data_IF_888407657014
#
_entry.id   IF_888407657014
#
_cell.length_a   1.000
_cell.length_b   1.000
_cell.length_c   1.000
_cell.angle_alpha   90.00
_cell.angle_beta   90.00
_cell.angle_gamma   90.00
#
_symmetry.space_group_name_H-M   'P 1'
#
loop_
_entity.id
_entity.type
_entity.pdbx_description
1 polymer ?
#
# COMPACT_ATOMS: atom_id res chain seq x y z
N UNK A 1 -1.80 4.21 15.61
CA UNK A 1 -2.64 3.82 13.90
C UNK A 1 -1.44 3.18 13.14
N UNK A 2 -0.17 4.51 13.37
CA UNK A 2 1.25 4.40 12.66
C UNK A 2 2.00 2.86 13.07
N UNK A 3 1.82 2.74 14.49
CA UNK A 3 2.47 1.47 15.55
C UNK A 3 1.85 0.29 14.71
N UNK A 4 0.60 0.18 14.44
CA UNK A 4 0.04 -0.88 14.35
C UNK A 4 0.54 -1.33 12.61
N UNK A 5 0.57 -0.56 11.54
CA UNK A 5 1.12 -0.66 9.95
C UNK A 5 2.72 -0.73 10.48
N UNK A 6 3.67 0.00 11.45
CA UNK A 6 4.34 -0.45 10.99
C UNK A 6 5.16 -1.77 12.00
N UNK A 7 4.47 -2.17 13.32
CA UNK A 7 4.89 -3.51 13.51
C UNK A 7 4.71 -4.51 13.08
N UNK A 8 3.29 -4.75 11.69
CA UNK A 8 2.84 -5.49 10.69
C UNK A 8 3.87 -5.45 9.69
N UNK A 9 4.07 -4.54 9.26
CA UNK A 9 5.38 -4.63 8.18
C UNK A 9 6.55 -5.16 8.90
N UNK A 10 7.10 -4.71 10.24
CA UNK A 10 8.48 -5.50 10.58
C UNK A 10 7.88 -6.67 10.90
N UNK A 11 6.83 -7.68 10.66
CA UNK A 11 6.16 -8.79 11.11
C UNK A 11 6.25 -9.16 9.65
N UNK A 12 6.83 -8.87 8.46
CA UNK A 12 6.23 -9.54 7.50
C UNK A 12 8.32 -10.04 7.02
N UNK A 13 7.99 -11.81 6.61
CA UNK A 13 9.19 -12.17 6.73
C UNK A 13 10.11 -11.74 5.55
N UNK A 14 9.61 -11.04 4.79
CA UNK A 14 10.52 -10.50 3.28
C UNK A 14 10.71 -9.04 3.50
N UNK A 15 10.73 -8.42 4.23
CA UNK A 15 11.00 -6.73 5.18
C UNK A 15 12.13 -6.80 5.72
N UNK A 16 13.14 -6.43 5.38
CA UNK A 16 14.48 -6.26 6.24
C UNK A 16 14.55 -4.97 6.82
N UNK A 17 13.89 -3.98 6.49
CA UNK A 17 13.64 -3.02 7.99
C UNK A 17 12.55 -2.16 7.74
N UNK A 18 12.14 -1.46 8.28
CA UNK A 18 10.86 -0.37 7.87
C UNK A 18 11.03 0.96 8.50
N UNK A 19 11.14 1.97 7.57
CA UNK A 19 10.62 3.22 8.17
C UNK A 19 9.91 4.26 8.06
N UNK A 20 9.18 5.45 8.48
CA UNK A 20 8.02 6.06 8.44
C UNK A 20 8.89 7.38 8.05
N UNK A 21 8.45 7.65 6.77
CA UNK A 21 8.09 8.84 5.84
C UNK A 21 7.47 9.82 6.11
N UNK A 22 7.70 11.25 6.88
CA UNK A 22 6.51 11.81 7.44
C UNK A 22 7.19 13.54 7.16
N UNK A 23 6.02 14.07 7.06
CA UNK A 23 6.69 15.48 7.03
C UNK A 23 6.34 16.37 8.67
N UNK A 24 5.53 15.24 9.69
CA UNK A 24 5.01 15.78 10.61
C UNK A 24 5.81 15.57 11.98
N UNK A 25 6.33 16.37 12.60
CA UNK A 25 6.91 15.97 14.23
C UNK A 25 6.47 15.15 15.01
N UNK A 26 4.94 15.17 14.79
CA UNK A 26 3.81 14.39 15.63
C UNK A 26 4.11 12.82 15.87
N UNK A 27 4.12 12.96 14.31
CA UNK A 27 4.31 11.54 13.62
C UNK A 27 5.69 10.94 14.30
N UNK A 28 6.79 11.63 13.99
CA UNK A 28 7.94 11.02 14.17
C UNK A 28 8.03 10.77 15.67
N UNK A 29 7.71 11.57 17.07
CA UNK A 29 7.65 11.63 18.09
C UNK A 29 6.92 10.33 19.03
N UNK A 30 5.82 10.06 17.59
CA UNK A 30 5.02 8.91 18.16
C UNK A 30 5.95 7.27 17.17
N UNK A 31 6.70 7.75 16.44
CA UNK A 31 6.99 6.29 15.94
C UNK A 31 8.53 5.74 17.28
N UNK A 32 9.13 7.03 17.16
CA UNK A 32 10.13 7.22 17.86
C UNK A 32 9.96 6.32 19.52
N UNK A 33 8.51 6.76 19.65
CA UNK A 33 7.99 5.89 21.23
C UNK A 33 8.01 4.86 21.74
N UNK A 34 7.58 4.07 20.32
CA UNK A 34 7.91 2.79 20.16
C UNK A 34 8.76 1.83 19.63
N UNK A 35 10.20 3.07 19.78
CA UNK A 35 11.36 2.43 19.10
C UNK A 35 11.56 2.23 17.98
N UNK A 36 10.54 2.46 16.75
CA UNK A 36 9.90 1.97 15.64
C UNK A 36 10.98 3.43 14.77
N UNK A 37 11.74 3.89 13.56
CA UNK A 37 12.48 4.37 13.03
C UNK A 37 11.81 5.10 12.11
N UNK A 38 11.94 6.77 12.27
CA UNK A 38 11.31 7.72 11.52
C UNK A 38 11.88 8.58 10.41
N UNK A 39 11.86 9.26 9.27
CA UNK A 39 12.38 10.20 8.53
C UNK A 39 12.00 10.96 8.37
N UNK A 40 12.45 12.41 8.69
CA UNK A 40 11.45 13.47 7.89
C UNK A 40 11.76 13.85 6.63
N UNK A 41 10.58 14.32 5.75
CA UNK A 41 10.77 14.63 4.89
C UNK A 41 9.93 16.29 4.69
N UNK A 42 10.61 16.78 3.48
CA UNK A 42 9.49 18.01 2.96
C UNK A 42 8.40 17.98 2.96
N UNK A 43 7.81 18.77 3.26
CA UNK A 43 6.35 19.27 3.60
C UNK A 43 5.85 19.36 1.85
N UNK A 44 6.07 19.70 0.35
CA UNK A 44 5.76 19.94 -0.85
C UNK A 44 5.75 18.97 -1.26
N UNK A 45 5.61 17.88 -0.80
CA UNK A 45 5.33 16.48 -1.26
C UNK A 45 3.97 16.33 -1.69
N UNK A 46 3.71 15.99 -3.64
CA UNK A 46 2.10 15.74 -3.59
C UNK A 46 1.77 14.63 -3.69
N UNK A 47 2.18 13.73 -3.57
CA UNK A 47 2.01 12.04 -2.94
C UNK A 47 2.95 11.02 -2.15
N UNK A 48 2.47 10.12 -1.80
CA UNK A 48 2.95 9.15 -0.93
C UNK A 48 4.22 8.57 -1.77
N UNK A 49 4.15 8.18 -3.14
CA UNK A 49 5.22 7.70 -3.74
C UNK A 49 5.98 8.76 -3.81
N UNK A 50 6.04 10.38 -4.08
CA UNK A 50 7.21 11.37 -4.24
C UNK A 50 7.99 11.37 -3.13
N UNK A 51 6.96 11.06 -1.85
CA UNK A 51 7.43 11.44 -0.27
C UNK A 51 8.42 10.23 -0.10
N UNK A 52 8.28 8.53 -0.71
CA UNK A 52 9.30 7.58 -0.27
C UNK A 52 10.52 7.50 -1.18
N UNK A 53 9.76 8.26 -2.53
CA UNK A 53 11.09 8.58 -3.41
C UNK A 53 12.90 9.54 -2.78
N UNK A 54 11.96 10.37 -1.98
CA UNK A 54 12.97 11.20 -1.16
C UNK A 54 13.84 10.15 -0.11
N UNK A 55 12.97 9.55 0.20
CA UNK A 55 14.18 8.92 1.39
C UNK A 55 14.84 7.81 0.99
N UNK A 56 14.35 7.00 -0.04
CA UNK A 56 14.53 6.08 -0.98
C UNK A 56 15.84 6.62 -1.71
N UNK A 57 16.44 7.37 -2.14
CA UNK A 57 17.46 8.03 -2.67
C UNK A 57 18.07 7.93 -2.21
N UNK A 58 18.66 7.63 -0.97
CA UNK A 58 19.77 7.84 0.10
C UNK A 58 20.13 6.47 0.48
N UNK A 59 18.95 5.40 0.11
CA UNK A 59 19.02 4.22 1.13
C UNK A 59 19.60 3.05 -0.10
N UNK A 60 20.54 2.01 0.17
CA UNK A 60 21.07 0.86 -0.32
C UNK A 60 20.12 -0.23 -0.63
N UNK A 61 18.82 0.47 -0.94
CA UNK A 61 18.00 -1.41 -0.93
C UNK A 61 17.47 -1.63 -2.53
N UNK A 62 17.31 -2.86 -2.87
CA UNK A 62 16.88 -3.59 -4.49
C UNK A 62 15.28 -3.25 -4.51
N UNK A 63 14.50 -3.24 -3.05
CA UNK A 63 13.06 -3.29 -3.86
C UNK A 63 12.40 -2.34 -2.51
N UNK A 64 11.54 -1.49 -2.48
CA UNK A 64 10.53 -0.99 -1.65
C UNK A 64 9.58 -1.32 -1.79
N UNK A 65 9.12 -1.20 -0.56
CA UNK A 65 7.36 -1.32 0.00
C UNK A 65 7.16 -0.39 0.34
N UNK A 66 6.15 -0.07 -0.32
CA UNK A 66 5.25 1.40 0.23
C UNK A 66 3.68 0.88 0.74
N UNK A 67 3.59 0.71 2.17
CA UNK A 67 2.50 0.11 3.42
C UNK A 67 2.00 2.31 3.43
N UNK A 68 1.13 1.99 3.04
CA UNK A 68 0.35 3.38 3.70
C UNK A 68 0.21 2.99 5.31
N UNK A 69 0.07 4.62 5.21
CA UNK A 69 0.09 4.62 7.56
C UNK A 69 -1.11 4.52 7.24
N UNK A 70 -2.60 4.86 6.55
CA UNK A 70 -3.75 4.55 7.07
C UNK A 70 -4.21 2.81 7.12
N UNK A 71 -3.40 1.89 6.81
CA UNK A 71 -3.89 0.57 6.86
C UNK A 71 -3.08 -0.53 8.11
N UNK A 72 -3.45 -0.20 9.33
CA UNK A 72 -3.26 -0.24 10.32
C UNK A 72 -3.93 -2.32 10.25
N UNK A 73 -4.79 -2.87 9.97
CA UNK A 73 -4.79 -4.10 9.61
C UNK A 73 -4.19 -4.98 8.59
N UNK A 74 -3.37 -4.28 7.72
CA UNK A 74 -2.32 -4.58 6.64
C UNK A 74 -2.01 -6.20 7.10
N UNK A 75 -2.10 -7.47 6.80
CA UNK A 75 -1.22 -8.50 7.11
C UNK A 75 0.29 -8.52 6.69
N UNK A 76 1.03 -9.45 6.98
CA UNK A 76 2.06 -9.25 7.02
C UNK A 76 2.37 -10.08 5.75
N UNK A 77 2.02 -11.14 5.80
CA UNK A 77 1.55 -12.50 4.27
C UNK A 77 1.35 -11.46 3.07
N UNK A 78 0.19 -10.64 3.44
CA UNK A 78 -0.29 -9.93 2.13
C UNK A 78 0.82 -9.25 1.62
N UNK A 79 1.77 -8.20 2.88
CA UNK A 79 3.33 -7.57 1.67
C UNK A 79 3.97 -8.47 1.26
N UNK A 80 4.15 -10.17 2.23
CA UNK A 80 5.26 -10.95 1.58
C UNK A 80 5.09 -11.37 0.06
N UNK A 81 3.24 -11.64 0.23
CA UNK A 81 2.94 -12.12 -1.13
C UNK A 81 3.34 -11.25 -2.13
N UNK A 82 3.27 -9.86 -2.11
CA UNK A 82 3.36 -8.32 -3.10
C UNK A 82 5.06 -8.63 -3.55
N UNK A 83 5.89 -8.70 -1.86
CA UNK A 83 7.23 -8.90 -2.61
C UNK A 83 7.88 -10.06 -2.94
N UNK A 84 7.30 -11.07 -3.01
CA UNK A 84 7.70 -12.44 -3.38
C UNK A 84 8.31 -12.29 -5.24
N UNK A 85 6.89 -11.88 -6.07
CA UNK A 85 6.89 -11.81 -7.14
C UNK A 85 8.10 -11.03 -7.94
N UNK A 86 8.72 -10.20 -7.46
CA UNK A 86 9.55 -9.12 -7.45
C UNK A 86 11.00 -10.00 -7.26
N UNK A 87 11.35 -10.84 -6.58
CA UNK A 87 12.20 -11.49 -5.84
C UNK A 87 12.84 -12.46 -6.93
N UNK A 88 11.38 -13.38 -7.38
CA UNK A 88 11.46 -14.25 -8.41
C UNK A 88 11.53 -13.98 -9.45
N UNK A 89 11.17 -13.05 -10.23
CA UNK A 89 11.11 -12.59 -11.84
C UNK A 89 11.89 -10.60 -11.71
N UNK A 90 13.06 -10.83 -11.91
CA UNK A 90 13.88 -9.60 -12.53
C UNK A 90 13.40 -8.44 -13.26
N UNK A 91 11.96 -9.04 -13.99
CA UNK A 91 11.48 -8.61 -15.38
C UNK A 91 10.73 -7.64 -14.71
N UNK A 92 10.02 -7.98 -14.09
CA UNK A 92 8.77 -7.35 -12.82
C UNK A 92 9.00 -5.95 -12.71
N UNK A 93 8.25 -4.77 -12.84
CA UNK A 93 9.18 -3.38 -12.51
C UNK A 93 8.08 -3.10 -10.98
N UNK A 94 6.89 -3.72 -10.63
CA UNK A 94 6.01 -3.52 -9.47
C UNK A 94 5.38 -4.06 -9.59
N UNK A 95 4.80 -4.38 -8.05
CA UNK A 95 3.62 -4.77 -8.12
C UNK A 95 2.63 -4.63 -7.22
N UNK A 96 1.38 -4.63 -7.14
CA UNK A 96 0.59 -4.24 -5.91
C UNK A 96 -0.67 -5.69 -5.53
N UNK A 97 -1.61 -5.20 -5.02
CA UNK A 97 -2.86 -6.37 -4.33
C UNK A 97 -3.99 -6.56 -4.95
N UNK A 98 -4.85 -7.35 -4.60
CA UNK A 98 -6.10 -7.35 -5.31
C UNK A 98 -6.55 -8.38 -4.46
N UNK A 99 -8.13 -8.42 -3.95
CA UNK A 99 -9.07 -9.06 -3.33
C UNK A 99 -10.28 -9.30 -4.42
N UNK A 100 -11.26 -10.42 -3.97
CA UNK A 100 -12.48 -10.18 -4.93
C UNK A 100 -13.31 -9.48 -4.12
N UNK A 101 -14.67 -8.66 -5.02
CA UNK A 101 -15.11 -7.40 -4.11
C UNK A 101 -16.51 -8.18 -3.60
N UNK A 102 -16.32 -7.78 -2.46
CA UNK A 102 -17.59 -8.42 -1.23
C UNK A 102 -18.61 -8.48 -2.14
N UNK A 103 -19.18 -7.68 -3.08
CA UNK A 103 -20.66 -7.76 -4.10
C UNK A 103 -20.71 -6.63 -4.30
N UNK A 104 -21.77 -6.24 -5.02
CA UNK A 104 -22.21 -5.01 -5.99
C UNK A 104 -21.91 -4.11 -5.25
N UNK A 105 -22.31 -3.73 -4.30
CA UNK A 105 -21.97 -2.86 -3.51
C UNK A 105 -20.58 -1.96 -3.09
N UNK A 106 -19.23 -2.85 -3.25
CA UNK A 106 -18.19 -2.52 -3.35
C UNK A 106 -17.74 -2.25 -4.55
N UNK A 107 -18.51 -2.84 -5.80
CA UNK A 107 -18.36 -2.31 -6.73
C UNK A 107 -18.62 -1.13 -7.35
N UNK A 108 -19.73 -0.53 -6.94
CA UNK A 108 -20.25 0.76 -6.90
C UNK A 108 -19.90 1.86 -6.32
N UNK A 109 -19.25 1.10 -4.82
CA UNK A 109 -18.56 2.18 -3.78
C UNK A 109 -17.25 3.00 -4.19
N UNK A 110 -17.49 4.67 -4.85
CA UNK A 110 -15.54 5.06 -5.10
C UNK A 110 -15.17 4.77 -4.33
N UNK A 111 -15.07 4.73 -2.93
CA UNK A 111 -14.06 4.52 -2.12
C UNK A 111 -12.97 3.03 -1.90
N UNK A 112 -13.77 2.24 -2.70
CA UNK A 112 -13.55 1.24 -3.52
C UNK A 112 -12.40 1.13 -4.64
N UNK A 113 -11.11 0.98 -4.67
CA UNK A 113 -10.76 1.60 -6.14
C UNK A 113 -11.07 0.13 -6.74
N UNK A 114 -10.91 -0.13 -8.03
CA UNK A 114 -11.30 -1.34 -8.90
C UNK A 114 -9.78 -1.69 -9.63
N UNK A 115 -9.85 -2.86 -10.08
CA UNK A 115 -8.39 -2.95 -10.66
C UNK A 115 -9.03 -4.20 -11.88
N UNK A 116 -8.61 -3.76 -12.87
CA UNK A 116 -8.58 -4.76 -13.96
C UNK A 116 -7.59 -5.72 -14.71
N UNK A 117 -7.00 -7.13 -14.71
CA UNK A 117 -6.28 -7.24 -14.98
C UNK A 117 -5.93 -7.91 -16.57
N UNK A 118 -4.83 -8.38 -17.26
CA UNK A 118 -5.15 -9.53 -18.08
C UNK A 118 -5.01 -11.18 -17.69
N UNK A 119 -4.67 -12.12 -18.56
CA UNK A 119 -4.77 -13.20 -18.34
C UNK A 119 -3.05 -13.27 -17.43
N UNK A 120 -2.05 -12.42 -17.50
CA UNK A 120 -0.86 -12.96 -16.72
C UNK A 120 -1.06 -12.05 -15.65
N UNK A 121 -2.41 -11.48 -15.39
CA UNK A 121 -2.07 -10.73 -13.78
C UNK A 121 -1.73 -9.38 -13.81
N UNK A 122 -1.20 -8.68 -15.33
CA UNK A 122 -0.73 -7.01 -15.38
C UNK A 122 -2.24 -6.64 -15.41
N UNK A 123 -1.94 -5.15 -14.39
CA UNK A 123 -2.94 -4.19 -14.22
C UNK A 123 -2.79 -4.13 -15.58
N UNK A 124 -4.16 -3.40 -15.94
CA UNK A 124 -4.84 -3.16 -17.70
C UNK A 124 -5.42 -2.16 -16.79
N UNK A 125 -5.82 -1.68 -15.78
CA UNK A 125 -6.39 -0.55 -15.87
C UNK A 125 -7.09 -0.28 -14.13
N UNK A 126 -6.54 1.23 -13.06
CA UNK A 126 -7.68 1.00 -12.08
C UNK A 126 -8.30 2.20 -12.03
N UNK A 127 -9.83 2.43 -11.57
CA UNK A 127 -10.77 3.25 -11.24
C UNK A 127 -11.51 3.08 -10.25
N UNK A 128 -12.04 4.19 -9.46
CA UNK A 128 -12.97 4.38 -8.54
C UNK A 128 -14.17 3.94 -9.24
N UNK A 129 -14.62 4.43 -10.51
CA UNK A 129 -16.00 4.14 -11.15
C UNK A 129 -16.41 2.50 -11.37
N UNK A 130 -17.32 2.06 -11.56
CA UNK A 130 -17.90 0.55 -11.29
C UNK A 130 -17.06 -0.29 -12.70
N UNK A 131 -16.66 -1.19 -12.49
CA UNK A 131 -15.84 -1.92 -13.36
C UNK A 131 -16.06 -3.37 -13.86
N UNK A 132 -17.10 -3.92 -14.18
CA UNK A 132 -17.48 -5.48 -14.37
C UNK A 132 -16.40 -6.54 -14.37
N UNK A 133 -16.27 -6.88 -14.06
CA UNK A 133 -15.21 -8.12 -13.86
C UNK A 133 -14.44 -8.10 -13.12
N UNK A 134 -13.87 -6.69 -12.40
CA UNK A 134 -12.62 -6.47 -11.71
C UNK A 134 -12.83 -6.56 -9.97
N UNK A 135 -11.76 -6.70 -10.12
CA UNK A 135 -11.10 -7.29 -8.44
C UNK A 135 -11.30 -5.57 -7.31
N UNK A 136 -11.17 -5.72 -5.80
CA UNK A 136 -10.94 -4.65 -5.20
C UNK A 136 -9.45 -4.21 -5.13
N UNK A 137 -8.69 -3.54 -5.26
CA UNK A 137 -7.14 -3.45 -5.20
C UNK A 137 -7.05 -2.92 -3.69
N UNK A 138 -5.99 -3.21 -3.17
CA UNK A 138 -5.48 -3.09 -2.29
C UNK A 138 -3.92 -2.15 -2.04
N UNK A 139 -4.22 -1.02 -1.57
CA UNK A 139 -3.17 0.25 -1.56
C UNK A 139 -1.71 -0.06 -1.16
N UNK A 140 -1.12 -1.07 -1.27
CA UNK A 140 -0.20 -1.57 -1.34
C UNK A 140 1.11 -2.00 -2.31
N UNK A 141 2.00 -1.58 -2.69
CA UNK A 141 2.77 -1.01 -3.68
C UNK A 141 4.55 -1.89 -3.45
N UNK A 142 4.91 -2.77 -4.48
CA UNK A 142 6.10 -3.07 -4.12
C UNK A 142 6.65 -2.61 -5.61
N UNK A 143 7.86 -1.60 -5.69
CA UNK A 143 8.61 -1.24 -6.34
C UNK A 143 10.52 -1.65 -6.44
N UNK A 144 10.67 -2.09 -7.57
CA UNK A 144 12.34 -2.01 -7.75
C UNK A 144 12.73 -0.30 -7.20
N UNK A 145 14.07 -0.35 -6.73
CA UNK A 145 14.47 0.66 -6.38
C UNK A 145 14.61 2.24 -7.26
N UNK A 146 14.72 1.93 -8.41
CA UNK A 146 15.13 2.17 -9.64
C UNK A 146 13.99 3.05 -10.42
N UNK A 147 12.39 1.96 -10.38
CA UNK A 147 11.63 1.84 -10.60
C UNK A 147 10.87 3.04 -10.03
N UNK A 148 10.61 3.28 -8.73
CA UNK A 148 10.32 4.33 -8.03
C UNK A 148 10.95 5.56 -8.14
N UNK A 149 12.28 5.90 -8.22
CA UNK A 149 13.37 6.54 -8.62
C UNK A 149 12.12 7.62 -9.76
N UNK A 150 12.21 6.37 -11.22
CA UNK A 150 11.75 7.04 -12.35
C UNK A 150 10.41 7.53 -12.51
N UNK A 151 9.46 6.82 -11.46
CA UNK A 151 8.46 6.96 -11.41
C UNK A 151 8.14 8.25 -10.72
N UNK A 152 8.69 8.50 -9.74
CA UNK A 152 8.62 9.78 -8.92
C UNK A 152 9.02 11.46 -9.49
N UNK A 153 9.88 11.32 -10.99
CA UNK A 153 10.03 12.26 -11.72
C UNK A 153 9.55 12.11 -12.75
N UNK A 154 9.11 11.26 -13.45
CA UNK A 154 7.40 11.29 -14.31
C UNK A 154 6.44 12.45 -13.81
N UNK A 155 6.25 13.40 -15.08
CA UNK A 155 4.95 14.18 -14.68
C UNK A 155 3.66 13.33 -14.66
N UNK A 156 2.73 13.97 -13.97
CA UNK A 156 1.21 13.38 -13.38
C UNK A 156 0.93 13.36 -14.69
N UNK A 157 0.05 11.76 -15.02
CA UNK A 157 -0.81 12.10 -16.09
C UNK A 157 -2.34 11.75 -15.99
N UNK A 158 -2.68 12.55 -16.75
CA UNK A 158 -4.08 12.85 -17.02
C UNK A 158 -4.68 12.38 -15.82
N UNK A 159 -5.45 10.50 -16.52
CA UNK A 159 -5.91 10.05 -15.41
C UNK A 159 -5.71 9.47 -14.41
N UNK A 160 -4.74 10.17 -13.71
CA UNK A 160 -3.81 10.22 -12.63
C UNK A 160 -4.58 11.10 -11.89
N UNK A 161 -4.91 12.26 -12.33
CA UNK A 161 -5.31 13.37 -11.29
C UNK A 161 -6.57 13.36 -11.50
N UNK A 162 -6.85 12.87 -12.57
CA UNK A 162 -8.59 12.69 -12.69
C UNK A 162 -9.27 11.93 -11.73
N UNK A 163 -8.92 10.57 -11.50
CA UNK A 163 -9.03 9.74 -10.64
C UNK A 163 -8.23 9.50 -9.25
N UNK A 164 -7.48 10.40 -8.92
CA UNK A 164 -6.68 10.74 -7.93
C UNK A 164 -6.26 9.39 -7.30
N UNK A 165 -5.15 8.74 -8.06
CA UNK A 165 -4.72 7.55 -8.63
C UNK A 165 -3.36 7.27 -8.82
N UNK A 166 -2.55 7.25 -8.08
CA UNK A 166 -0.65 7.35 -8.13
C UNK A 166 -0.39 6.42 -9.46
N UNK A 167 -0.91 5.13 -9.03
CA UNK A 167 -0.65 4.21 -9.71
C UNK A 167 -0.77 3.97 -11.23
N UNK A 168 -2.23 5.00 -11.69
CA UNK A 168 -2.04 5.37 -13.19
C UNK A 168 -0.70 6.14 -13.94
N UNK A 169 -0.08 6.87 -13.31
CA UNK A 169 1.33 7.71 -13.21
C UNK A 169 2.28 6.41 -13.97
N UNK A 170 2.49 5.16 -13.43
CA UNK A 170 2.86 4.38 -13.99
C UNK A 170 2.41 3.96 -15.46
N UNK A 171 1.16 3.07 -15.53
CA UNK A 171 0.22 2.78 -16.62
C UNK A 171 0.38 3.57 -17.32
N UNK A 172 0.35 4.92 -17.26
CA UNK A 172 0.24 5.94 -18.43
C UNK A 172 2.15 6.11 -19.14
N UNK A 173 3.14 5.96 -18.25
CA UNK A 173 4.46 5.86 -18.73
C UNK A 173 5.01 4.03 -19.06
N UNK A 174 3.83 3.28 -19.32
CA UNK A 174 4.81 2.14 -19.77
C UNK A 174 4.83 1.11 -18.58
N UNK A 175 5.03 1.84 -17.28
CA UNK A 175 6.02 1.09 -16.59
C UNK A 175 4.48 0.19 -16.21
N UNK A 176 5.26 -1.67 -15.81
CA UNK A 176 4.15 -3.12 -15.91
C UNK A 176 3.85 -3.27 -14.42
N UNK A 177 2.40 -3.23 -13.82
CA UNK A 177 2.39 -3.55 -12.21
C UNK A 177 1.17 -4.77 -12.80
N UNK A 178 2.30 -5.73 -11.71
CA UNK A 178 1.58 -6.90 -11.82
C UNK A 178 0.54 -6.59 -10.28
N UNK A 179 -0.66 -7.25 -10.34
CA UNK A 179 -1.37 -7.41 -9.63
C UNK A 179 -1.63 -8.88 -8.91
N UNK A 180 -1.46 -8.95 -7.68
CA UNK A 180 -1.17 -10.09 -6.62
C UNK A 180 -2.56 -10.47 -6.05
N UNK A 181 -3.32 -11.51 -6.15
CA UNK A 181 -4.81 -12.23 -5.80
C UNK A 181 -4.27 -12.34 -3.97
N UNK A 182 -4.98 -11.94 -3.30
CA UNK A 182 -4.74 -12.28 -1.64
C UNK A 182 -6.47 -12.40 -1.10
N UNK A 183 -6.04 -13.28 -0.29
CA UNK A 183 -7.44 -13.69 0.62
C UNK A 183 -7.30 -12.33 2.08
N UNK A 184 -6.32 -11.85 2.10
CA UNK A 184 -6.42 -11.10 3.15
C UNK A 184 -7.10 -9.67 3.09
N UNK A 185 -8.01 -9.02 3.21
CA UNK A 185 -8.53 -7.74 3.57
C UNK A 185 -7.62 -6.86 3.99
N UNK A 186 -7.48 -5.69 3.70
CA UNK A 186 -7.20 -4.63 4.06
C UNK A 186 -8.14 -3.70 4.64
N UNK A 187 -8.41 -3.05 5.68
CA UNK A 187 -9.30 -1.68 5.87
C UNK A 187 -8.79 -0.39 6.39
N UNK A 188 -8.22 0.19 5.16
CA UNK A 188 -7.84 1.54 5.21
C UNK A 188 -8.72 2.27 6.49
N UNK A 189 -8.23 3.58 7.17
CA UNK A 189 -9.09 4.72 7.71
C UNK A 189 -8.89 5.88 6.99
N UNK A 190 -10.32 6.35 6.49
CA UNK A 190 -10.32 7.34 5.86
C UNK A 190 -11.32 8.47 6.44
N UNK A 191 -12.32 7.68 7.17
CA UNK A 191 -12.92 8.15 8.32
C UNK A 191 -13.13 8.35 9.29
N UNK A 192 -13.97 8.90 10.56
CA UNK A 192 -14.09 8.49 11.52
C UNK A 192 -15.20 7.31 12.19
N UNK A 193 -16.19 6.80 11.13
CA UNK A 193 -16.27 5.98 11.04
C UNK A 193 -15.75 4.52 10.87
N UNK A 194 -14.42 4.40 9.85
CA UNK A 194 -13.51 3.54 9.64
C UNK A 194 -12.90 2.90 10.68
N UNK A 195 -12.10 4.48 11.31
CA UNK A 195 -11.11 4.41 12.98
C UNK A 195 -12.07 3.69 14.01
N UNK A 196 -13.05 3.74 13.75
CA UNK A 196 -14.02 3.34 15.27
C UNK A 196 -14.50 1.64 15.42
N UNK A 197 -14.52 1.61 13.24
CA UNK A 197 -14.09 0.10 13.10
C UNK A 197 -13.08 -0.88 13.33
N UNK A 198 -12.16 -0.15 13.05
CA UNK A 198 -10.76 -0.67 13.59
C UNK A 198 -10.17 -0.65 14.46
N UNK A 199 -10.56 0.05 15.85
CA UNK A 199 -10.72 0.12 17.11
C UNK A 199 -11.20 -0.83 17.52
N UNK A 200 -12.44 -1.31 16.75
CA UNK A 200 -13.22 -2.62 17.50
C UNK A 200 -12.40 -4.18 17.34
N UNK A 201 -11.83 -4.14 15.71
CA UNK A 201 -11.35 -5.19 15.76
C UNK A 201 -10.12 -5.55 15.96
N UNK A 202 -9.30 -4.21 16.58
CA UNK A 202 -8.11 -4.75 17.37
C UNK A 202 -8.06 -4.20 18.28
N UNK A 203 -9.49 -4.28 19.42
CA UNK A 203 -9.91 -4.13 20.88
C UNK A 203 -9.98 -6.13 20.73
N UNK A 204 -9.02 -5.92 22.26
CA UNK A 204 -9.08 -7.65 23.12
C UNK A 204 -10.27 -7.79 23.27
N UNK A 205 -10.47 -8.78 22.95
CA UNK A 205 -11.68 -10.24 23.36
C UNK A 205 -11.07 -10.31 24.55
N UNK A 206 -11.99 -9.33 25.26
CA UNK A 206 -12.56 -9.98 26.41
C UNK A 206 -13.20 -10.91 26.16
N UNK A 207 -12.60 -12.00 26.78
CA UNK A 207 -13.82 -13.29 27.47
C UNK A 207 -13.77 -14.19 26.40
N UNK A 208 -12.48 -15.04 26.40
CA UNK A 208 -12.48 -16.44 26.44
C UNK A 208 -11.76 -17.06 27.77
N UNK A 209 -11.99 -17.47 28.58
CA UNK A 209 -11.49 -18.33 29.85
C UNK A 209 -10.57 -19.27 29.49
N UNK A 210 -9.28 -19.16 29.00
CA UNK A 210 -8.63 -20.33 28.67
C UNK A 210 -8.89 -21.42 29.70
N UNK A 211 -9.61 -22.22 29.30
CA UNK A 211 -9.46 -23.72 30.11
C UNK A 211 -8.19 -24.77 30.20
N UNK A 212 -7.76 -24.81 31.24
CA UNK A 212 -7.19 -25.72 31.23
C UNK A 212 -6.84 -27.20 31.40
#
# INVERSE_FOLDING_TARGET
>A
MIEHVYRRTVAASLVHAALVATDDERIVRAVESFGGAAIMTRTDHLSGTDRIAEVVAQLPCRLVVNVQGDEPLIEPDAIDAAVAPLLDDATLEMSTLCRPLAGDHELAAPSVVKVITDLTGRALHFSRSPMPGSAAHIGLYVYRRDVLLKLAALPAAPLETLESLEQLRALAHGIGIRVIPTRHGSAGVDTPEDLERVRQLLAPHEGVPYVM
#
